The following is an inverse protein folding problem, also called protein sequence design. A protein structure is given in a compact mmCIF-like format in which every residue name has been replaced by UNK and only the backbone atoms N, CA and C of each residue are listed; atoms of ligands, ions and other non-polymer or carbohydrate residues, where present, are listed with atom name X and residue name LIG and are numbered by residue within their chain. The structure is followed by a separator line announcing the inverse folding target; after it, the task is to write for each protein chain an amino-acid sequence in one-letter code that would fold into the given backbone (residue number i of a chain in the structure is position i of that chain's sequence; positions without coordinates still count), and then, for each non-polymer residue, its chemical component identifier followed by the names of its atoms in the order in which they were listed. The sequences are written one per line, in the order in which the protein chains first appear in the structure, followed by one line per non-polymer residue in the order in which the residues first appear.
data_IF_236732862788
#
_entry.id   IF_236732862788
#
_cell.length_a   1.000
_cell.length_b   1.000
_cell.length_c   1.000
_cell.angle_alpha   90.00
_cell.angle_beta   90.00
_cell.angle_gamma   90.00
#
_symmetry.space_group_name_H-M   'P 1'
#
loop_
_entity.id
_entity.type
_entity.pdbx_description
1 polymer ?
#
# COMPACT_ATOMS: atom_id res chain seq x y z
N UNK A 1 5.36 -14.76 19.33
CA UNK A 1 5.63 -15.90 18.08
C UNK A 1 5.89 -15.13 16.88
N UNK A 2 7.06 -15.26 16.11
CA UNK A 2 6.87 -14.65 14.45
C UNK A 2 6.23 -15.70 13.57
N UNK A 3 5.26 -14.84 13.07
CA UNK A 3 4.48 -15.50 11.74
C UNK A 3 4.64 -16.25 10.91
N UNK A 4 4.49 -17.06 9.94
CA UNK A 4 4.75 -17.53 8.62
C UNK A 4 5.44 -16.19 8.09
N UNK A 5 6.58 -16.07 7.00
CA UNK A 5 6.79 -15.32 6.22
C UNK A 5 6.15 -15.39 4.83
N UNK A 6 5.66 -14.21 4.10
CA UNK A 6 5.26 -12.85 4.95
C UNK A 6 3.77 -13.42 5.95
N UNK A 7 3.90 -12.65 6.52
CA UNK A 7 2.80 -12.39 7.58
C UNK A 7 1.10 -12.98 6.84
N UNK A 8 0.99 -11.93 6.01
CA UNK A 8 0.14 -12.01 5.05
C UNK A 8 0.66 -12.06 3.66
N UNK A 9 -0.48 -13.64 3.09
CA UNK A 9 -0.26 -13.49 1.43
C UNK A 9 -0.50 -12.63 0.29
N UNK A 10 -1.14 -11.32 0.81
CA UNK A 10 -1.66 -10.18 0.07
C UNK A 10 -2.22 -9.62 1.26
N UNK A 11 -1.16 -8.34 1.53
CA UNK A 11 -1.48 -6.96 2.27
C UNK A 11 -2.79 -6.85 2.69
N UNK A 12 -3.66 -6.42 3.45
CA UNK A 12 -5.02 -6.72 4.30
C UNK A 12 -5.90 -7.63 3.24
N UNK A 13 -5.16 -8.59 2.93
CA UNK A 13 -6.14 -9.06 1.38
C UNK A 13 -6.47 -8.00 -0.05
N UNK A 14 -6.21 -7.14 0.76
CA UNK A 14 -6.80 -6.07 -1.36
C UNK A 14 -5.57 -5.22 -1.17
N UNK A 15 -4.59 -5.66 -2.01
CA UNK A 15 -3.41 -4.85 -2.28
C UNK A 15 -3.52 -3.41 -2.36
N UNK A 16 -4.35 -2.98 -3.34
CA UNK A 16 -4.81 -1.88 -3.85
C UNK A 16 -5.82 -1.14 -3.46
N UNK A 17 -6.17 -1.36 -2.28
CA UNK A 17 -7.24 -0.92 -1.23
C UNK A 17 -5.85 0.19 -0.28
N UNK A 18 -6.48 1.10 0.36
CA UNK A 18 -6.05 1.95 0.84
C UNK A 18 -5.02 1.40 2.02
N UNK A 19 -3.62 1.90 1.69
CA UNK A 19 -2.60 1.30 2.48
C UNK A 19 -1.51 2.78 2.60
N UNK A 20 -1.36 3.35 4.04
CA UNK A 20 -0.57 4.19 3.78
C UNK A 20 1.18 3.61 3.46
N UNK A 21 1.83 2.44 2.60
CA UNK A 21 2.44 2.19 2.17
C UNK A 21 2.23 3.50 0.50
N UNK A 22 1.43 3.74 0.46
CA UNK A 22 1.71 4.67 -1.55
C UNK A 22 1.08 5.94 -0.48
N UNK A 23 0.90 6.30 0.82
CA UNK A 23 1.09 7.61 1.25
C UNK A 23 2.90 8.12 1.23
N UNK A 24 2.96 6.90 1.88
CA UNK A 24 4.83 7.24 2.25
C UNK A 24 5.35 7.55 0.78
N UNK A 25 5.16 6.41 -0.16
CA UNK A 25 5.80 6.39 -1.72
C UNK A 25 5.63 7.72 -2.14
N UNK A 26 4.23 9.04 -2.18
CA UNK A 26 3.66 9.53 -3.08
C UNK A 26 4.46 10.96 -2.03
N UNK A 27 4.85 10.65 -1.01
CA UNK A 27 5.49 11.63 -0.37
C UNK A 27 7.23 11.80 -0.29
N UNK A 28 7.98 10.68 -0.68
CA UNK A 28 9.27 9.86 -1.18
C UNK A 28 9.20 10.91 -2.89
N UNK A 29 8.03 10.48 -3.39
CA UNK A 29 8.19 10.94 -5.10
C UNK A 29 8.11 12.77 -5.19
N UNK A 30 7.18 12.84 -4.20
CA UNK A 30 7.46 14.64 -4.18
C UNK A 30 8.29 15.14 -3.89
N UNK A 31 9.15 14.92 -2.76
CA UNK A 31 10.39 14.94 -2.15
C UNK A 31 11.37 15.07 -3.46
N UNK A 32 11.43 14.02 -4.26
CA UNK A 32 12.26 13.68 -5.35
C UNK A 32 12.13 14.51 -6.34
N UNK A 33 10.44 14.93 -6.67
CA UNK A 33 10.32 15.96 -7.75
C UNK A 33 11.23 17.06 -7.47
N UNK A 34 10.50 17.65 -6.18
CA UNK A 34 10.76 19.06 -5.68
C UNK A 34 12.43 19.23 -5.68
N UNK A 35 13.20 18.31 -5.59
CA UNK A 35 14.19 18.47 -5.44
C UNK A 35 15.35 17.88 -6.96
N UNK A 36 14.28 17.46 -7.87
CA UNK A 36 15.22 17.78 -9.22
C UNK A 36 15.50 18.90 -9.87
N UNK A 37 16.68 19.23 -9.42
CA UNK A 37 18.02 19.67 -10.08
C UNK A 37 18.29 19.30 -12.30
N UNK A 38 17.86 19.35 -12.79
CA UNK A 38 18.50 19.20 -14.02
C UNK A 38 19.95 19.34 -14.13
N UNK A 39 20.53 19.90 -13.84
CA UNK A 39 22.00 19.78 -14.06
C UNK A 39 23.03 18.87 -13.47
N UNK A 40 22.26 18.63 -12.07
CA UNK A 40 23.02 17.82 -10.88
C UNK A 40 23.15 16.30 -11.98
N UNK A 41 23.67 15.51 -11.90
CA UNK A 41 24.34 14.60 -12.18
C UNK A 41 23.89 13.30 -10.99
N UNK A 42 23.72 13.72 -9.77
CA UNK A 42 23.22 13.07 -9.01
C UNK A 42 21.89 12.75 -8.41
N UNK A 43 21.34 13.28 -9.31
CA UNK A 43 19.59 13.61 -9.13
C UNK A 43 19.17 12.91 -8.22
N UNK A 44 17.77 13.06 -7.63
CA UNK A 44 16.83 12.33 -6.52
C UNK A 44 16.18 10.97 -7.23
N UNK A 45 16.53 10.76 -8.79
CA UNK A 45 16.24 9.63 -9.37
C UNK A 45 16.81 8.22 -9.04
N UNK A 46 18.01 8.52 -8.18
CA UNK A 46 17.73 6.70 -7.48
C UNK A 46 17.44 6.42 -6.33
N UNK A 47 17.01 6.98 -5.64
CA UNK A 47 15.65 7.04 -4.78
C UNK A 47 14.12 6.85 -5.59
N UNK A 48 13.82 8.02 -6.29
CA UNK A 48 13.10 7.32 -6.91
C UNK A 48 12.23 6.04 -7.59
N UNK A 49 13.55 5.81 -8.10
CA UNK A 49 13.47 4.70 -9.20
C UNK A 49 12.95 3.17 -7.73
N UNK A 50 14.22 3.45 -7.08
CA UNK A 50 14.09 2.01 -5.97
C UNK A 50 12.61 2.17 -5.48
N UNK A 51 11.97 3.39 -4.91
CA UNK A 51 10.45 3.67 -4.11
C UNK A 51 9.88 2.48 -5.53
N UNK A 52 9.66 3.44 -6.68
CA UNK A 52 8.52 2.63 -7.43
C UNK A 52 8.90 1.23 -7.85
N UNK A 53 9.97 0.52 -7.84
CA UNK A 53 10.84 -0.63 -7.60
C UNK A 53 9.65 -1.26 -6.41
N UNK A 54 10.01 -0.66 -5.54
CA UNK A 54 9.13 -1.14 -4.07
C UNK A 54 7.89 -1.26 -4.41
N UNK A 55 7.00 -0.15 -5.36
CA UNK A 55 5.49 -0.42 -5.43
C UNK A 55 5.42 -1.45 -6.63
N UNK A 56 6.07 -1.63 -6.92
CA UNK A 56 6.29 -2.49 -8.22
C UNK A 56 5.89 -4.10 -7.64
N UNK A 57 6.73 -4.47 -6.28
CA UNK A 57 6.83 -5.23 -5.73
C UNK A 57 5.87 -5.79 -4.39
N UNK A 58 5.18 -4.11 -4.38
CA UNK A 58 4.58 -4.39 -3.24
C UNK A 58 2.81 -4.97 -3.75
N UNK A 59 2.18 -4.11 -4.84
CA UNK A 59 1.14 -4.07 -5.53
C UNK A 59 1.21 -5.19 -7.05
N UNK A 60 2.17 -5.93 -7.69
CA UNK A 60 2.24 -6.45 -8.25
C UNK A 60 2.91 -7.25 -8.35
N UNK A 61 3.91 -7.87 -7.25
CA UNK A 61 4.34 -9.15 -7.42
C UNK A 61 4.21 -9.72 -5.84
N UNK A 62 3.71 -9.39 -4.58
CA UNK A 62 3.61 -9.87 -3.74
C UNK A 62 1.59 -10.66 -3.65
N UNK A 63 1.29 -9.99 -4.48
CA UNK A 63 -0.18 -10.81 -4.25
C UNK A 63 -0.03 -12.28 -5.21
N UNK A 64 0.76 -12.44 -6.21
CA UNK A 64 1.10 -13.52 -7.23
C UNK A 64 2.32 -15.07 -6.21
N UNK A 65 3.05 -13.65 -6.15
CA UNK A 65 4.15 -14.46 -5.42
C UNK A 65 4.89 -13.31 -3.53
N UNK A 66 3.84 -13.78 -2.73
CA UNK A 66 4.25 -12.88 -1.44
C UNK A 66 5.62 -13.18 -0.73
N UNK A 67 6.18 -14.16 -0.70
CA UNK A 67 7.24 -13.72 -0.22
C UNK A 67 8.10 -13.14 -0.80
N UNK A 68 8.92 -13.30 -2.65
CA UNK A 68 9.17 -12.71 -3.28
C UNK A 68 8.46 -11.37 -2.86
N UNK A 69 7.34 -10.82 -2.99
CA UNK A 69 6.69 -9.54 -3.04
C UNK A 69 7.24 -8.72 -1.64
N UNK A 70 7.19 -9.62 -0.59
CA UNK A 70 7.48 -8.94 0.67
C UNK A 70 9.10 -8.77 0.59
N UNK A 71 9.94 -9.86 0.17
CA UNK A 71 10.86 -9.60 0.12
C UNK A 71 12.31 -8.32 -0.97
N UNK A 72 11.22 -8.29 -1.53
CA UNK A 72 11.24 -7.05 -2.58
C UNK A 72 11.40 -5.79 -2.27
N UNK A 73 10.19 -5.80 -1.54
CA UNK A 73 9.58 -4.26 -0.58
C UNK A 73 10.73 -3.95 0.22
N UNK A 74 11.01 -4.71 1.35
CA UNK A 74 12.20 -4.48 2.37
C UNK A 74 13.16 -4.62 1.81
N UNK A 75 13.99 -5.38 0.62
CA UNK A 75 15.20 -4.92 0.34
C UNK A 75 15.36 -3.30 -0.39
N UNK A 76 14.08 -3.40 -0.98
CA UNK A 76 14.19 -1.46 -2.19
C UNK A 76 13.88 -0.68 -1.68
N UNK A 77 12.98 -0.72 -0.58
CA UNK A 77 13.08 0.19 0.32
C UNK A 77 14.33 0.10 1.55
N UNK A 78 14.68 -0.87 1.66
CA UNK A 78 16.42 -0.65 2.91
C UNK A 78 17.50 -0.01 2.03
N UNK A 79 17.45 -0.41 0.36
CA UNK A 79 18.59 0.07 -0.30
C UNK A 79 18.23 1.97 -0.24
N UNK A 80 16.79 2.01 -1.05
CA UNK A 80 16.31 3.83 -0.50
C UNK A 80 16.44 4.41 0.56
N UNK A 81 16.24 3.96 1.49
CA UNK A 81 16.94 4.53 2.99
C UNK A 81 18.32 4.39 3.17
N UNK A 82 19.06 3.96 3.14
CA UNK A 82 20.24 3.76 2.64
C UNK A 82 20.83 5.04 1.74
N UNK A 83 20.47 5.18 0.86
CA UNK A 83 20.25 6.04 -0.36
C UNK A 83 20.14 7.59 0.32
N UNK A 84 19.24 7.73 1.34
CA UNK A 84 18.78 9.05 1.77
C UNK A 84 19.40 9.42 2.83
N UNK A 85 20.14 8.36 3.81
CA UNK A 85 20.94 8.60 4.87
C UNK A 85 22.44 9.01 4.10
N UNK A 86 22.76 8.70 2.78
CA UNK A 86 23.86 9.56 2.63
C UNK A 86 24.32 10.98 2.89
N UNK A 87 25.66 11.52 3.07
CA UNK A 87 25.35 13.00 3.42
C UNK A 87 25.33 14.00 2.31
N UNK A 88 25.24 13.94 0.97
CA UNK A 88 24.66 14.42 -0.09
C UNK A 88 23.53 14.85 0.19
N UNK A 89 22.51 14.43 0.78
CA UNK A 89 21.14 14.77 0.75
C UNK A 89 20.87 15.89 1.69
N UNK A 90 21.56 16.04 3.05
CA UNK A 90 21.41 16.56 3.90
C UNK A 90 22.41 18.30 2.96
N UNK A 91 22.66 18.80 1.98
CA UNK A 91 22.56 19.63 1.25
C UNK A 91 20.97 20.42 0.65
N UNK A 92 20.62 19.55 0.55
CA UNK A 92 18.52 19.95 0.42
C UNK A 92 18.26 20.67 1.12
N UNK A 93 18.38 21.03 2.26
CA UNK A 93 17.93 21.61 3.82
C UNK A 93 17.55 20.45 4.42
N UNK A 94 17.24 20.56 5.84
CA UNK A 94 16.90 19.75 6.74
C UNK A 94 15.32 19.43 6.89
N UNK A 95 14.29 20.06 5.91
CA UNK A 95 12.90 20.26 5.49
C UNK A 95 12.93 19.09 4.84
N UNK A 96 13.05 19.12 3.20
CA UNK A 96 12.88 17.98 2.51
C UNK A 96 13.84 16.67 2.81
N UNK A 97 14.83 17.27 3.46
CA UNK A 97 15.19 15.63 4.07
C UNK A 97 14.53 15.19 5.24
N UNK A 98 13.79 15.74 6.08
CA UNK A 98 12.86 15.27 7.02
C UNK A 98 11.59 14.91 6.48
N UNK A 99 10.67 15.31 5.47
CA UNK A 99 9.57 15.31 4.90
C UNK A 99 9.84 13.41 4.02
N UNK A 100 11.64 13.58 3.33
CA UNK A 100 11.64 12.34 2.89
C UNK A 100 11.67 11.10 3.94
N UNK A 101 12.19 11.19 4.84
CA UNK A 101 12.22 10.36 6.29
C UNK A 101 10.88 10.36 6.71
N UNK A 102 9.81 10.97 6.82
CA UNK A 102 8.49 10.55 6.94
C UNK A 102 8.00 9.83 6.33
N UNK A 103 8.21 9.91 4.58
CA UNK A 103 7.59 9.08 3.92
C UNK A 103 8.77 7.87 3.73
N UNK A 104 9.83 7.49 3.92
CA UNK A 104 10.45 6.40 4.38
C UNK A 104 9.60 5.69 5.65
N UNK A 105 9.29 6.58 6.97
CA UNK A 105 9.18 5.74 7.78
C UNK A 105 7.51 5.26 7.58
N UNK A 106 6.40 6.14 6.85
CA UNK A 106 5.34 5.76 6.83
C UNK A 106 5.09 4.25 5.47
N UNK A 107 6.69 4.35 4.54
CA UNK A 107 6.04 3.12 3.70
C UNK A 107 7.03 2.02 4.70
N UNK A 108 7.96 1.86 5.49
CA UNK A 108 8.16 1.09 6.07
C UNK A 108 7.18 0.30 7.26
N UNK A 109 6.54 1.41 7.83
CA UNK A 109 5.45 1.04 9.14
C UNK A 109 4.80 0.01 8.36
N UNK A 110 4.20 0.31 7.21
CA UNK A 110 2.99 -0.34 6.58
C UNK A 110 3.70 -1.78 6.43
N UNK A 111 4.94 -1.81 5.46
CA UNK A 111 5.42 -3.44 4.85
C UNK A 111 5.82 -3.83 5.98
N UNK A 112 6.47 -3.45 6.96
CA UNK A 112 6.93 -4.68 8.41
C UNK A 112 5.45 -4.77 8.62
N UNK A 113 4.87 -4.14 9.17
CA UNK A 113 3.74 -5.24 9.72
C UNK A 113 2.70 -6.06 8.90
N UNK A 114 2.71 -6.24 7.47
CA UNK A 114 1.87 -6.93 6.36
C UNK A 114 3.12 -8.09 6.45
N UNK A 115 4.47 -8.05 6.13
CA UNK A 115 5.42 -8.68 5.89
C UNK A 115 5.98 -9.68 7.44
N UNK A 116 5.42 -9.10 8.56
CA UNK A 116 6.27 -9.69 9.62
C UNK A 116 5.14 -9.77 10.82
N UNK A 117 3.96 -9.21 10.40
CA UNK A 117 3.12 -9.37 11.67
C UNK A 117 2.95 -8.45 12.37
N UNK A 118 4.14 -7.66 12.46
CA UNK A 118 4.47 -6.30 13.46
C UNK A 118 3.13 -5.50 14.05
N UNK A 119 2.57 -4.90 15.50
CA UNK A 119 2.06 -4.01 15.32
C UNK A 119 3.29 -2.67 15.46
N UNK A 120 2.78 -2.12 14.49
CA UNK A 120 3.61 -0.80 13.66
C UNK A 120 2.78 0.29 14.50
N UNK A 121 3.10 1.40 14.84
CA UNK A 121 2.45 2.33 15.62
C UNK A 121 1.19 3.38 14.27
N UNK A 122 1.65 3.62 13.02
CA UNK A 122 0.46 3.76 11.71
C UNK A 122 -0.68 3.01 11.89
N UNK A 123 -0.20 1.56 11.88
CA UNK A 123 -0.96 0.89 11.59
C UNK A 123 -1.90 0.40 13.06
N UNK A 124 -1.50 0.74 13.81
CA UNK A 124 -2.27 0.80 15.45
C UNK A 124 -3.28 1.98 15.15
N UNK A 125 -3.06 3.20 14.87
CA UNK A 125 -3.82 4.48 14.16
C UNK A 125 -4.37 4.33 13.05
N UNK A 126 -4.26 3.39 12.61
CA UNK A 126 -5.04 3.33 11.21
C UNK A 126 -6.46 2.42 11.36
N UNK A 127 -6.12 1.63 11.92
CA UNK A 127 -6.99 0.56 12.77
C UNK A 127 -7.98 1.11 13.34
N UNK A 128 -7.83 2.02 14.67
CA UNK A 128 -8.56 3.12 15.29
C UNK A 128 -9.32 4.16 14.84
N UNK A 129 -9.16 4.58 14.06
CA UNK A 129 -9.43 6.09 14.06
C UNK A 129 -9.82 6.40 12.22
N UNK A 130 -8.85 5.89 11.37
CA UNK A 130 -9.20 5.52 10.19
C UNK A 130 -9.84 4.65 9.62
N UNK A 131 -9.82 2.80 9.72
CA UNK A 131 -10.64 1.84 9.00
C UNK A 131 -12.33 2.10 9.04
N UNK A 132 -12.45 2.38 10.17
CA UNK A 132 -14.26 3.11 9.85
C UNK A 132 -14.54 3.80 8.71
N UNK A 133 -13.48 4.29 8.09
CA UNK A 133 -14.13 5.48 6.89
C UNK A 133 -13.88 5.27 5.87
N UNK A 134 -12.49 4.11 5.59
CA UNK A 134 -11.71 4.01 4.24
C UNK A 134 -12.65 2.49 3.85
N UNK A 135 -12.85 1.85 5.24
CA UNK A 135 -13.64 -0.11 4.75
C UNK A 135 -15.22 -0.06 4.58
N UNK A 136 -15.60 1.21 4.80
CA UNK A 136 -17.19 1.28 5.28
C UNK A 136 -17.30 0.96 4.00
N UNK A 137 -17.92 -0.01 3.23
CA UNK A 137 -18.09 -0.31 1.55
C UNK A 137 -19.05 1.26 1.11
N UNK A 138 -18.79 1.85 0.44
CA UNK A 138 -20.06 2.36 -0.18
C UNK A 138 -21.13 1.70 -0.54
N UNK A 139 -21.72 1.10 0.16
CA UNK A 139 -23.33 -0.26 0.41
C UNK A 139 -23.90 1.01 0.32
N UNK A 140 -24.37 1.33 -1.00
CA UNK A 140 -25.25 2.55 -0.73
C UNK A 140 -26.74 1.78 0.36
N UNK A 141 -27.09 3.02 0.65
CA UNK A 141 -28.17 2.86 2.13
C UNK A 141 -28.87 1.86 1.46
N UNK A 142 -29.78 1.40 0.35
CA UNK A 142 -31.08 0.81 -0.24
C UNK A 142 -30.12 -0.42 -0.54
N UNK A 143 -28.88 -1.17 -0.33
CA UNK A 143 -28.23 -2.44 -0.27
C UNK A 143 -27.76 -2.88 1.43
N UNK A 144 -28.09 -1.66 2.03
CA UNK A 144 -27.75 -2.44 3.55
C UNK A 144 -28.90 -3.05 3.90
N UNK A 145 -28.96 -4.26 3.95
CA UNK A 145 -29.78 -4.74 4.92
C UNK A 145 -30.29 -4.38 6.44
N UNK A 146 -31.41 -4.62 6.71
CA UNK A 146 -31.59 -4.05 7.84
C UNK A 146 -31.03 -4.55 9.28
N UNK A 147 -30.68 -3.97 10.62
CA UNK A 147 -29.60 -4.87 11.59
C UNK A 147 -30.48 -5.87 11.70
N UNK A 148 -30.36 -7.15 12.14
CA UNK A 148 -30.71 -8.26 12.39
C UNK A 148 -30.78 -9.09 11.25
N UNK A 149 -31.32 -8.25 10.20
CA UNK A 149 -31.76 -9.62 8.98
C UNK A 149 -30.27 -10.25 8.48
N UNK A 150 -30.34 -11.51 8.93
CA UNK A 150 -29.19 -12.53 9.07
C UNK A 150 -29.85 -13.41 7.63
N UNK A 151 -29.17 -13.45 6.56
CA UNK A 151 -29.27 -14.09 5.16
C UNK A 151 -29.83 -15.58 5.92
N UNK A 152 -30.54 -16.25 5.29
CA UNK A 152 -30.84 -17.77 5.95
C UNK A 152 -29.24 -18.63 4.67
N UNK A 153 -29.04 -19.62 5.28
CA UNK A 153 -28.01 -20.53 4.73
C UNK A 153 -28.40 -21.27 3.76
N UNK A 154 -29.36 -21.42 3.25
CA UNK A 154 -30.19 -21.51 2.27
C UNK A 154 -30.74 -20.90 1.15
N UNK A 155 -29.87 -19.30 1.37
CA UNK A 155 -30.67 -18.43 0.19
C UNK A 155 -29.68 -19.42 -1.17
N UNK A 156 -30.28 -19.57 -1.99
CA UNK A 156 -29.32 -19.74 -3.21
C UNK A 156 -29.62 -18.86 -4.12
N UNK A 157 -28.69 -17.96 -4.11
CA UNK A 157 -28.50 -16.48 -5.00
C UNK A 157 -29.17 -17.28 -6.23
N UNK A 158 -30.24 -16.46 -7.24
CA UNK A 158 -30.66 -17.02 -8.22
C UNK A 158 -29.54 -16.73 -8.79
N UNK A 159 -29.74 -18.10 -10.34
CA UNK A 159 -28.25 -17.24 -11.16
C UNK A 159 -28.07 -16.12 -11.90
N UNK A 160 -29.33 -15.30 -12.50
CA UNK A 160 -29.59 -14.54 -12.53
C UNK A 160 -28.51 -12.99 -12.05
N UNK A 161 -28.32 -13.30 -10.30
CA UNK A 161 -27.81 -12.37 -9.05
C UNK A 161 -26.23 -12.84 -9.55
N UNK A 162 -25.92 -13.93 -9.47
CA UNK A 162 -24.92 -14.62 -9.87
C UNK A 162 -23.67 -13.91 -11.00
N UNK A 163 -24.86 -13.95 -11.92
CA UNK A 163 -24.29 -13.34 -13.35
C UNK A 163 -24.72 -11.72 -13.35
N UNK A 164 -25.15 -11.08 -12.77
CA UNK A 164 -24.88 -9.55 -12.37
C UNK A 164 -23.68 -9.37 -11.39
N UNK A 165 -23.86 -9.78 -10.19
CA UNK A 165 -22.50 -9.86 -9.65
C UNK A 165 -21.02 -10.15 -10.32
N UNK A 166 -21.19 -11.39 -11.03
CA UNK A 166 -20.35 -11.40 -12.05
C UNK A 166 -19.87 -10.43 -12.42
N UNK A 167 -21.04 -10.11 -13.75
CA UNK A 167 -20.67 -8.79 -14.66
C UNK A 167 -20.27 -7.53 -13.86
N UNK A 168 -20.69 -7.10 -12.39
CA UNK A 168 -20.26 -5.72 -11.50
C UNK A 168 -19.25 -5.80 -11.28
N UNK A 169 -18.73 -7.43 -10.92
CA UNK A 169 -17.08 -7.67 -10.69
C UNK A 169 -16.38 -7.72 -12.14
N UNK A 170 -16.48 -8.04 -13.13
CA UNK A 170 -15.82 -8.09 -14.75
C UNK A 170 -15.76 -6.43 -14.77
N UNK A 171 -17.16 -5.95 -15.29
CA UNK A 171 -17.06 -4.65 -15.61
C UNK A 171 -15.93 -3.61 -14.35
N UNK A 172 -15.89 -3.92 -13.29
CA UNK A 172 -14.74 -3.02 -11.86
C UNK A 172 -13.35 -3.36 -12.47
N UNK A 173 -13.23 -5.00 -13.33
CA UNK A 173 -11.98 -4.73 -13.87
C UNK A 173 -11.51 -4.61 -14.76
N UNK A 174 -12.52 -4.60 -15.78
CA UNK A 174 -12.80 -4.04 -17.14
C UNK A 174 -12.40 -2.44 -17.27
N UNK A 175 -12.37 -1.31 -16.05
CA UNK A 175 -11.97 -0.47 -16.11
C UNK A 175 -10.68 -0.28 -15.30
N UNK A 176 -9.96 -1.09 -15.35
CA UNK A 176 -8.47 -0.59 -15.54
C UNK A 176 -7.81 -1.03 -16.78
N UNK A 177 -7.71 -0.34 -17.72
CA UNK A 177 -7.07 -0.51 -18.61
C UNK A 177 -6.04 -0.76 -18.95
N UNK A 178 -5.57 -2.32 -19.46
CA UNK A 178 -3.72 -2.74 -19.44
C UNK A 178 -3.53 -1.75 -20.06
#
# INVERSE_FOLDING_TARGET
MFGSFPHEAEPDGAVFGPHHFYLGVLLILLVCWMLNDADSEGGPWGIAGLTLLSVFAFALTWPYYPAVGAFGVLVLLGVATLAAMRPRWWRYGTVPHAALLVGLFVAWDDALSHALGWRTPLDSLWARYLHSYVSDPYVPEKLRLPEGVRLPTEVRLPPDLKAFVAEQVGGALAVVPL
#
